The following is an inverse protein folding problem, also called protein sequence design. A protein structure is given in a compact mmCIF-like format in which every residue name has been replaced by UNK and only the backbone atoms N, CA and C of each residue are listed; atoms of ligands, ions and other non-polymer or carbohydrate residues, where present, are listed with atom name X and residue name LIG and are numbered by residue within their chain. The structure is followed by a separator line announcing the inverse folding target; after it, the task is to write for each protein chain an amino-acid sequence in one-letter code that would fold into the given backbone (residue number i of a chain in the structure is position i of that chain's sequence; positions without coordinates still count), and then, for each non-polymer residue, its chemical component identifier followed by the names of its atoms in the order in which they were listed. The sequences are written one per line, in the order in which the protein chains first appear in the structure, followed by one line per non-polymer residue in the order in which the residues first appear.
data_IF_324615230047
#
_entry.id   IF_324615230047
#
_cell.length_a   1.000
_cell.length_b   1.000
_cell.length_c   1.000
_cell.angle_alpha   90.00
_cell.angle_beta   90.00
_cell.angle_gamma   90.00
#
_symmetry.space_group_name_H-M   'P 1'
#
loop_
_entity.id
_entity.type
_entity.pdbx_description
1 polymer ?
#
# COMPACT_ATOMS: atom_id res chain seq x y z
N UNK A 1 -21.98 3.39 -21.89
CA UNK A 1 -20.87 2.81 -21.40
C UNK A 1 -20.91 2.51 -19.89
N UNK A 2 -20.70 2.03 -19.09
CA UNK A 2 -20.95 1.87 -17.83
C UNK A 2 -19.36 2.19 -17.68
N UNK A 3 -18.23 3.15 -17.39
CA UNK A 3 -17.71 3.51 -17.79
C UNK A 3 -16.98 2.32 -15.74
N UNK A 4 -16.19 1.40 -16.50
CA UNK A 4 -15.75 0.42 -14.96
C UNK A 4 -14.75 1.06 -14.34
N UNK A 5 -15.06 1.16 -12.96
CA UNK A 5 -14.36 2.56 -12.01
C UNK A 5 -13.04 1.99 -12.35
N UNK A 6 -12.03 2.17 -12.87
CA UNK A 6 -10.98 1.95 -12.73
C UNK A 6 -9.97 2.29 -11.28
N UNK A 7 -9.97 0.80 -10.54
CA UNK A 7 -8.87 0.70 -9.97
C UNK A 7 -7.18 0.79 -9.71
N UNK A 8 -7.15 1.49 -8.85
CA UNK A 8 -5.41 1.66 -9.23
C UNK A 8 -4.59 0.98 -7.07
N UNK A 9 -3.73 0.07 -7.44
CA UNK A 9 -2.96 -0.83 -6.54
C UNK A 9 -1.58 0.37 -6.14
N UNK A 10 -1.91 0.71 -4.76
CA UNK A 10 -0.88 2.07 -3.72
C UNK A 10 0.21 0.63 -3.11
N UNK A 11 1.17 0.00 -3.62
CA UNK A 11 2.49 -0.69 -2.96
C UNK A 11 2.65 -0.42 -2.10
N UNK A 12 2.58 -1.45 -0.38
CA UNK A 12 3.13 -1.14 0.52
C UNK A 12 4.75 -1.44 0.49
N UNK A 13 5.29 0.15 1.08
CA UNK A 13 6.77 -0.23 1.42
C UNK A 13 7.19 -1.49 2.11
N UNK A 14 8.31 -1.75 2.25
CA UNK A 14 8.93 -3.00 3.03
C UNK A 14 9.16 -1.78 4.20
N UNK A 15 8.80 -2.68 5.86
CA UNK A 15 8.57 -1.89 6.92
C UNK A 15 7.50 -0.80 7.70
N UNK A 16 6.85 -0.82 6.62
CA UNK A 16 5.33 -0.56 7.25
C UNK A 16 4.44 -1.14 8.12
N UNK A 17 4.42 -0.67 9.32
CA UNK A 17 4.22 -1.22 10.49
C UNK A 17 2.85 -1.58 10.37
N UNK A 18 2.00 -2.96 10.85
CA UNK A 18 0.87 -3.89 10.83
C UNK A 18 0.03 -2.85 11.79
N UNK A 19 0.25 -2.07 12.18
CA UNK A 19 -0.78 -1.07 13.04
C UNK A 19 -1.39 -0.06 11.36
N UNK A 20 -0.49 0.36 11.33
CA UNK A 20 -0.71 1.39 10.38
C UNK A 20 -1.56 0.91 9.27
N UNK A 21 -1.18 -0.20 8.34
CA UNK A 21 -2.33 -1.01 8.26
C UNK A 21 -3.46 -1.28 8.10
N UNK A 22 -3.46 -1.81 9.59
CA UNK A 22 -5.10 -2.10 10.08
C UNK A 22 -6.00 -0.90 9.99
N UNK A 23 -4.81 0.46 10.71
CA UNK A 23 -5.48 1.69 11.03
C UNK A 23 -5.93 1.95 9.58
N UNK A 24 -5.35 1.95 8.27
CA UNK A 24 -5.59 2.58 6.51
C UNK A 24 -7.05 1.56 6.45
N UNK A 25 -7.31 0.73 6.85
CA UNK A 25 -8.22 -0.49 6.42
C UNK A 25 -9.73 -0.27 7.08
N UNK A 26 -9.58 0.18 8.19
CA UNK A 26 -10.31 0.68 9.27
C UNK A 26 -10.85 2.28 8.48
N UNK A 27 -10.18 3.31 7.96
CA UNK A 27 -10.85 4.32 7.45
C UNK A 27 -10.69 4.75 5.99
N UNK A 28 -10.39 3.82 5.20
CA UNK A 28 -10.37 4.02 4.12
C UNK A 28 -11.21 3.20 3.13
N UNK A 29 -11.54 3.41 2.53
CA UNK A 29 -12.39 2.25 1.31
C UNK A 29 -11.03 1.93 0.49
N UNK A 30 -10.64 1.14 0.85
CA UNK A 30 -9.52 0.65 0.08
C UNK A 30 -9.71 -1.47 0.17
N UNK A 31 -9.01 -2.10 -0.45
CA UNK A 31 -8.62 -3.59 -0.20
C UNK A 31 -7.39 -3.96 0.11
N UNK A 32 -6.92 -4.71 0.68
CA UNK A 32 -5.39 -5.12 0.70
C UNK A 32 -4.96 -6.53 -0.14
N UNK A 33 -4.25 -6.39 -1.12
CA UNK A 33 -4.14 -7.44 -2.12
C UNK A 33 -3.12 -7.65 -2.69
N UNK A 34 -2.51 -8.61 -2.42
CA UNK A 34 -1.40 -9.35 -2.84
C UNK A 34 -0.84 -8.36 -4.35
N UNK A 35 0.55 -8.02 -4.11
CA UNK A 35 0.98 -7.62 -4.91
C UNK A 35 2.36 -8.40 -5.62
N UNK A 36 2.23 -8.73 -6.58
CA UNK A 36 3.45 -10.06 -7.18
C UNK A 36 4.47 -9.14 -7.84
N UNK A 37 5.48 -8.20 -7.70
CA UNK A 37 6.28 -7.65 -8.17
C UNK A 37 7.96 -8.10 -7.89
N UNK A 38 8.82 -8.79 -9.08
CA UNK A 38 10.17 -9.08 -8.75
C UNK A 38 10.56 -7.75 -8.75
N UNK A 39 10.56 -7.74 -7.33
CA UNK A 39 11.69 -6.49 -6.40
C UNK A 39 12.85 -6.65 -6.10
N UNK A 40 13.81 -6.64 -7.33
CA UNK A 40 15.42 -6.35 -7.33
C UNK A 40 15.90 -5.65 -5.78
N UNK A 41 15.58 -5.83 -4.78
CA UNK A 41 15.61 -4.44 -3.49
C UNK A 41 17.26 -4.64 -3.60
N UNK A 42 18.12 -3.36 -3.36
CA UNK A 42 19.05 -3.12 -3.73
C UNK A 42 20.20 -4.41 -2.51
N UNK A 43 19.49 -4.61 -1.85
CA UNK A 43 20.55 -5.16 -0.40
C UNK A 43 19.76 -6.50 -0.16
N UNK A 44 19.10 -7.28 -1.50
CA UNK A 44 18.74 -8.76 -0.68
C UNK A 44 19.02 -9.70 -1.97
N UNK A 45 19.83 -10.89 -2.11
CA UNK A 45 19.88 -11.75 -3.22
C UNK A 45 18.71 -12.50 -3.13
N UNK A 46 17.67 -12.81 -4.02
CA UNK A 46 16.94 -13.45 -4.51
C UNK A 46 15.47 -13.75 -3.66
N UNK A 47 14.90 -12.85 -2.78
CA UNK A 47 13.66 -13.46 -2.09
C UNK A 47 12.61 -12.56 -2.50
N UNK A 48 11.88 -13.31 -3.76
CA UNK A 48 10.29 -12.76 -3.95
C UNK A 48 9.28 -13.12 -3.20
N UNK A 49 9.49 -11.51 -2.63
CA UNK A 49 8.39 -11.32 -1.19
C UNK A 49 7.01 -10.93 -2.48
N UNK A 50 5.97 -11.88 -1.79
CA UNK A 50 4.71 -11.11 -1.80
C UNK A 50 4.62 -9.88 -1.33
N UNK A 51 4.73 -8.82 -1.95
CA UNK A 51 4.51 -7.27 -1.48
C UNK A 51 2.50 -7.56 -1.19
N UNK A 52 2.37 -6.39 -0.29
CA UNK A 52 1.29 -6.18 0.10
C UNK A 52 0.57 -4.94 -1.31
N UNK A 53 -0.65 -4.38 -1.56
CA UNK A 53 -1.08 -3.36 -2.00
C UNK A 53 -2.05 -3.16 -1.23
N UNK A 54 -2.50 -1.37 -1.70
CA UNK A 54 -4.26 -1.12 -1.15
C UNK A 54 -4.90 -0.71 -2.27
N UNK A 55 -5.78 -1.57 -3.17
CA UNK A 55 -6.34 -1.30 -4.01
C UNK A 55 -7.28 -0.64 -3.45
N UNK A 56 -7.91 0.55 -4.45
CA UNK A 56 -8.77 1.17 -4.22
C UNK A 56 -9.13 2.62 -5.58
N UNK A 57 -10.04 3.20 -5.39
CA UNK A 57 -9.75 4.63 -6.46
C UNK A 57 -9.22 5.33 -6.15
N UNK A 58 -8.47 5.94 -7.32
CA UNK A 58 -7.48 7.35 -7.52
C UNK A 58 -7.71 7.87 -6.14
N UNK A 59 -8.76 8.55 -5.99
CA UNK A 59 -8.82 9.28 -4.59
C UNK A 59 -8.84 9.25 -3.68
N UNK A 60 -9.28 7.84 -2.94
CA UNK A 60 -8.91 6.84 -2.25
C UNK A 60 -7.61 6.72 -1.98
N UNK A 61 -6.79 6.18 -3.02
CA UNK A 61 -5.48 5.63 -2.72
C UNK A 61 -4.83 6.86 -2.55
N UNK A 62 -4.65 8.26 -3.22
CA UNK A 62 -3.84 9.12 -3.22
C UNK A 62 -4.00 9.69 -1.62
N UNK A 63 -5.28 9.40 -0.76
CA UNK A 63 -5.41 9.85 0.40
C UNK A 63 -4.84 9.23 1.30
N UNK A 64 -5.08 7.73 0.94
CA UNK A 64 -4.09 6.08 1.89
C UNK A 64 -2.67 6.63 1.69
N UNK A 65 -1.42 6.99 0.58
CA UNK A 65 0.07 7.46 0.43
C UNK A 65 -0.20 8.63 1.69
N UNK A 66 -1.03 9.82 1.70
CA UNK A 66 -0.70 10.96 2.21
C UNK A 66 -0.71 10.28 3.77
N UNK A 67 -1.76 9.47 3.92
CA UNK A 67 -1.71 9.34 5.55
C UNK A 67 -0.80 8.28 6.08
N UNK A 68 -0.40 7.12 5.24
CA UNK A 68 0.54 6.41 5.28
C UNK A 68 1.80 7.28 5.60
N UNK A 69 1.80 8.30 4.63
CA UNK A 69 3.39 8.76 4.97
C UNK A 69 3.55 9.18 6.17
N UNK A 70 2.30 10.24 6.24
CA UNK A 70 2.45 10.94 7.86
C UNK A 70 2.40 10.00 9.12
N UNK A 71 1.73 8.83 9.00
CA UNK A 71 2.12 8.12 10.03
C UNK A 71 3.50 7.16 10.50
N UNK A 72 4.05 7.04 9.28
CA UNK A 72 5.46 6.67 8.94
C UNK A 72 6.11 7.66 9.40
N UNK A 73 6.13 8.71 9.39
CA UNK A 73 7.01 9.74 10.11
C UNK A 73 6.73 10.16 11.26
N UNK A 74 5.60 10.50 11.93
CA UNK A 74 5.35 10.14 13.38
C UNK A 74 6.17 8.62 14.17
N UNK A 75 6.19 7.27 13.32
CA UNK A 75 6.65 6.28 13.78
C UNK A 75 8.08 6.26 13.45
N UNK A 76 8.97 6.82 13.27
CA UNK A 76 10.14 6.97 12.73
C UNK A 76 10.75 7.87 13.87
N UNK A 77 10.52 9.08 14.03
CA UNK A 77 10.70 10.09 15.13
C UNK A 77 10.18 9.83 16.52
#
# INVERSE_FOLDING_TARGET
MEEEEELFDLVIPPGVPRTIIRDILETFDVELVPHRSRLYFANMEGDERDLLAFRGKMEEVQRVEAFMFEEMKKFIN
#
